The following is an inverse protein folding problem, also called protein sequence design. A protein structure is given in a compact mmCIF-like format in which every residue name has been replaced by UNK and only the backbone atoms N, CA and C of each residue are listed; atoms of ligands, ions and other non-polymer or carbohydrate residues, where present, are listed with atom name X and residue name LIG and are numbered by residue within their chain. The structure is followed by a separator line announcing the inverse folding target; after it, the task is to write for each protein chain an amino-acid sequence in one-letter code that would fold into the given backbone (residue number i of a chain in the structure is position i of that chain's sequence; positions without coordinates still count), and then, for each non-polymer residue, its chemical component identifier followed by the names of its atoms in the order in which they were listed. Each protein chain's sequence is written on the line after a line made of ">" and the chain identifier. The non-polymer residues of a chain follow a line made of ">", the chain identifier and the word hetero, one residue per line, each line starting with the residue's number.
data_IF_477012189224
#
_entry.id   IF_477012189224
#
_cell.length_a   1.000
_cell.length_b   1.000
_cell.length_c   1.000
_cell.angle_alpha   90.00
_cell.angle_beta   90.00
_cell.angle_gamma   90.00
#
_symmetry.space_group_name_H-M   'P 1'
#
loop_
_entity.id
_entity.type
_entity.pdbx_description
1 polymer ?
#
# COMPACT_ATOMS: atom_id res chain seq x y z
N UNK A 1 16.04 -31.63 -13.83
CA UNK A 1 15.60 -30.06 -13.68
C UNK A 1 15.28 -29.57 -12.91
N UNK A 2 16.40 -29.04 -11.72
CA UNK A 2 15.12 -28.27 -10.18
C UNK A 2 14.44 -27.17 -10.62
N UNK A 3 13.07 -27.33 -10.29
CA UNK A 3 12.37 -26.88 -10.06
C UNK A 3 12.64 -24.94 -9.46
N UNK A 4 12.58 -23.45 -10.34
CA UNK A 4 12.86 -22.66 -10.07
C UNK A 4 12.01 -22.26 -8.99
N UNK A 5 12.66 -21.94 -7.80
CA UNK A 5 11.89 -21.52 -6.43
C UNK A 5 11.55 -19.83 -6.24
N UNK A 6 10.86 -19.13 -6.63
CA UNK A 6 10.20 -17.76 -6.32
C UNK A 6 9.68 -17.50 -5.14
N UNK A 7 10.39 -17.01 -4.24
CA UNK A 7 9.83 -16.76 -2.87
C UNK A 7 8.84 -15.18 -3.14
N UNK A 8 7.77 -15.58 -2.69
CA UNK A 8 6.69 -14.07 -2.65
C UNK A 8 6.82 -13.59 -1.25
N UNK A 9 6.84 -12.29 -1.07
CA UNK A 9 6.54 -11.14 -0.05
C UNK A 9 5.22 -11.34 0.58
N UNK A 10 5.10 -11.76 1.80
CA UNK A 10 3.70 -12.41 2.34
C UNK A 10 3.70 -11.25 3.41
N UNK A 11 4.02 -10.62 4.35
CA UNK A 11 4.34 -9.73 5.28
C UNK A 11 5.58 -9.26 5.63
N UNK A 12 5.56 -8.12 6.37
CA UNK A 12 6.27 -7.14 6.76
C UNK A 12 6.67 -6.65 8.07
N UNK A 13 7.90 -6.61 8.84
CA UNK A 13 7.68 -6.24 10.25
C UNK A 13 8.24 -4.61 10.97
N UNK A 14 7.59 -3.75 11.16
CA UNK A 14 8.46 -2.55 11.39
C UNK A 14 8.09 -2.44 13.11
N UNK A 15 9.28 -1.56 13.57
CA UNK A 15 9.81 -1.23 15.46
C UNK A 15 9.04 0.10 15.11
N UNK A 16 8.16 0.01 16.47
CA UNK A 16 7.60 1.01 17.03
C UNK A 16 7.88 1.27 17.94
N UNK A 17 7.61 2.81 18.53
CA UNK A 17 7.21 3.36 19.60
C UNK A 17 6.71 2.84 20.77
N UNK A 18 4.80 2.84 20.38
CA UNK A 18 4.35 2.21 20.96
C UNK A 18 3.33 1.34 20.30
N UNK A 19 3.35 0.15 20.26
CA UNK A 19 2.73 -0.82 19.67
C UNK A 19 1.49 -0.96 20.26
N UNK A 20 0.84 -0.83 21.44
CA UNK A 20 -0.66 -0.50 21.47
C UNK A 20 -1.17 0.97 20.68
N UNK A 21 -0.97 1.92 20.31
CA UNK A 21 -1.34 3.34 19.94
C UNK A 21 -1.29 2.92 18.54
N UNK A 22 -0.14 2.24 17.57
CA UNK A 22 -0.22 1.49 16.46
C UNK A 22 -1.21 0.84 16.05
N UNK A 23 -1.35 -0.02 16.81
CA UNK A 23 -2.79 -1.32 16.85
C UNK A 23 -4.06 -0.58 16.56
N UNK A 24 -3.93 0.38 17.71
CA UNK A 24 -5.60 0.96 17.74
C UNK A 24 -5.55 1.85 16.91
N UNK A 25 -4.38 2.33 15.81
CA UNK A 25 -4.75 2.89 14.71
C UNK A 25 -4.77 2.03 13.16
N UNK A 26 -3.92 1.20 13.12
CA UNK A 26 -4.22 0.23 11.81
C UNK A 26 -5.32 -0.60 12.11
N UNK A 27 -5.93 -0.84 13.01
CA UNK A 27 -7.06 -1.30 13.39
C UNK A 27 -8.21 -0.16 12.34
N UNK A 28 -8.42 1.08 13.70
CA UNK A 28 -9.57 1.60 13.01
C UNK A 28 -9.82 2.99 11.44
N UNK A 29 -7.86 2.59 11.18
CA UNK A 29 -7.96 3.26 10.29
C UNK A 29 -8.27 2.41 8.94
N UNK A 30 -7.19 1.34 9.06
CA UNK A 30 -7.11 0.49 7.52
C UNK A 30 -8.28 -0.66 8.09
N UNK A 31 -8.72 -1.03 9.14
CA UNK A 31 -9.58 -2.44 9.66
C UNK A 31 -8.57 -3.40 9.70
N UNK A 32 -7.33 -3.50 10.06
CA UNK A 32 -6.43 -4.64 10.66
C UNK A 32 -7.06 -5.30 11.50
N UNK A 33 -7.07 -6.52 11.43
CA UNK A 33 -7.27 -7.43 12.85
C UNK A 33 -6.20 -8.25 13.62
N UNK A 34 -6.21 -8.12 15.11
CA UNK A 34 -4.96 -8.52 15.57
C UNK A 34 -4.94 -10.07 15.51
N UNK A 35 -4.34 -10.85 15.04
CA UNK A 35 -4.43 -11.77 15.21
C UNK A 35 -3.69 -12.07 16.28
N UNK A 36 -2.38 -12.23 16.46
CA UNK A 36 -1.90 -12.37 17.80
C UNK A 36 -1.20 -11.45 18.45
N UNK A 37 -0.69 -11.72 19.64
CA UNK A 37 -0.24 -10.25 20.80
C UNK A 37 0.58 -10.88 21.62
N UNK A 38 1.85 -10.86 21.70
CA UNK A 38 2.32 -11.62 22.87
C UNK A 38 3.83 -10.37 23.54
N UNK A 39 4.39 -11.28 23.71
CA UNK A 39 5.98 -10.57 24.54
C UNK A 39 6.89 -11.61 24.01
N UNK A 40 8.02 -11.61 23.49
CA UNK A 40 9.52 -12.58 23.39
C UNK A 40 10.55 -11.72 23.48
N UNK A 41 11.12 -12.01 24.63
CA UNK A 41 12.69 -11.60 24.85
C UNK A 41 12.83 -10.10 25.61
N UNK A 42 11.49 -9.77 25.88
CA UNK A 42 10.98 -8.68 26.77
C UNK A 42 10.73 -7.48 25.21
N UNK A 43 10.88 -8.29 24.13
CA UNK A 43 10.32 -7.20 22.84
C UNK A 43 8.33 -7.45 22.75
N UNK A 44 8.00 -6.71 22.81
CA UNK A 44 6.34 -6.55 22.63
C UNK A 44 5.73 -6.94 21.18
N UNK A 45 4.81 -7.59 20.85
CA UNK A 45 4.49 -7.96 19.43
C UNK A 45 2.85 -7.84 19.12
N UNK A 46 2.82 -7.14 17.77
CA UNK A 46 1.30 -7.42 17.46
C UNK A 46 1.62 -7.66 15.78
N UNK A 47 0.39 -9.20 15.58
CA UNK A 47 0.77 -9.99 14.25
C UNK A 47 -0.85 -9.14 13.75
N UNK A 48 -0.81 -8.45 12.66
CA UNK A 48 -2.09 -7.72 11.97
C UNK A 48 -2.31 -8.54 11.11
N UNK A 49 -3.82 -8.58 10.37
CA UNK A 49 -4.03 -9.17 8.99
C UNK A 49 -5.42 -8.25 8.84
N UNK A 50 -5.68 -8.41 7.30
CA UNK A 50 -7.06 -8.08 6.83
C UNK A 50 -7.08 -9.67 5.88
N UNK A 51 -6.06 -10.41 5.34
CA UNK A 51 -6.67 -11.59 5.09
C UNK A 51 -6.52 -13.24 5.47
N UNK A 52 -8.14 -13.67 5.61
CA UNK A 52 -8.32 -15.00 6.06
C UNK A 52 -7.45 -15.78 6.07
N UNK A 53 -6.59 -16.23 5.32
CA UNK A 53 -5.60 -17.26 4.82
C UNK A 53 -3.71 -16.33 5.12
N UNK A 54 -4.28 -15.43 5.25
CA UNK A 54 -2.24 -15.03 6.13
C UNK A 54 -2.66 -14.84 7.79
N UNK A 55 -1.82 -15.30 8.44
CA UNK A 55 -1.88 -14.95 9.78
C UNK A 55 -1.41 -13.57 10.20
N UNK A 56 -0.19 -13.42 9.66
CA UNK A 56 -0.20 -11.91 9.38
C UNK A 56 0.33 -11.27 7.96
N UNK A 57 -0.18 -9.94 7.91
CA UNK A 57 0.82 -9.20 6.64
C UNK A 57 1.43 -8.21 7.32
N UNK A 58 0.95 -7.60 8.78
CA UNK A 58 2.17 -6.74 9.53
C UNK A 58 2.30 -6.87 10.41
N UNK A 59 3.40 -7.01 11.46
CA UNK A 59 4.06 -7.02 12.35
C UNK A 59 4.09 -5.80 13.04
N UNK A 60 3.99 -5.30 14.31
CA UNK A 60 4.33 -4.54 14.83
C UNK A 60 5.28 -4.64 15.81
N UNK A 61 6.31 -3.97 16.29
CA UNK A 61 7.76 -4.43 17.06
C UNK A 61 8.10 -3.41 18.06
N UNK A 62 7.80 -3.65 19.34
CA UNK A 62 8.55 -2.44 20.14
C UNK A 62 9.65 -2.60 19.96
N UNK A 63 10.53 -0.90 20.08
CA UNK A 63 11.66 -0.88 20.02
C UNK A 63 12.68 0.12 18.81
N UNK A 64 11.78 1.03 18.57
CA UNK A 64 12.18 2.09 17.69
C UNK A 64 13.15 2.98 18.78
N UNK A 65 13.74 3.08 18.48
CA UNK A 65 14.15 4.27 18.80
C UNK A 65 13.51 5.69 18.75
N UNK A 66 13.76 6.37 19.68
CA UNK A 66 12.88 8.26 19.71
C UNK A 66 13.25 8.42 18.44
N UNK A 67 14.33 8.73 18.02
CA UNK A 67 15.37 9.65 17.04
C UNK A 67 15.08 9.24 15.76
N UNK A 68 14.62 7.79 15.69
CA UNK A 68 15.10 5.92 14.65
C UNK A 68 14.62 6.99 13.62
N UNK A 69 14.55 7.52 12.35
CA UNK A 69 13.91 7.41 11.19
C UNK A 69 13.55 5.94 10.31
N UNK A 70 12.36 5.58 10.17
CA UNK A 70 11.97 4.69 9.67
C UNK A 70 12.81 4.47 7.83
N UNK A 71 13.28 3.21 7.89
CA UNK A 71 14.38 2.14 6.87
C UNK A 71 13.26 1.84 5.95
N UNK A 72 11.64 1.85 6.52
CA UNK A 72 10.69 1.17 5.52
C UNK A 72 10.18 2.70 4.46
N UNK A 73 10.67 2.79 3.44
CA UNK A 73 10.05 4.14 2.57
C UNK A 73 8.45 4.36 2.87
N UNK A 74 7.77 2.84 2.63
CA UNK A 74 6.49 2.61 2.77
C UNK A 74 5.61 1.69 2.99
N UNK A 75 4.81 1.84 3.48
CA UNK A 75 3.66 0.39 3.46
C UNK A 75 2.27 0.68 2.60
N UNK A 76 2.24 0.11 1.90
CA UNK A 76 1.07 -0.05 0.83
C UNK A 76 0.13 -1.14 0.94
N UNK A 77 -1.12 -0.84 1.18
CA UNK A 77 -2.51 -1.24 1.10
C UNK A 77 -3.28 -1.20 -0.21
N UNK A 78 -3.40 -2.45 -0.91
CA UNK A 78 -4.35 -2.01 -1.88
C UNK A 78 -5.95 -2.56 -1.72
N UNK A 79 -6.62 -1.78 -2.59
CA UNK A 79 -7.96 -1.72 -2.44
C UNK A 79 -8.93 -2.23 -3.69
N UNK A 80 -9.73 -2.77 -4.21
CA UNK A 80 -10.28 -2.86 -5.27
C UNK A 80 -10.88 -2.32 -6.31
N UNK A 81 -10.98 -1.02 -6.07
CA UNK A 81 -11.43 0.26 -6.88
C UNK A 81 -10.63 1.54 -6.13
N UNK A 82 -11.25 2.76 -7.06
CA UNK A 82 -11.23 4.19 -6.88
C UNK A 82 -12.52 4.89 -5.61
N UNK A 83 -13.37 3.90 -5.74
CA UNK A 83 -14.50 4.15 -4.57
C UNK A 83 -14.33 3.32 -3.52
N UNK A 84 -13.53 2.62 -3.71
CA UNK A 84 -13.07 1.96 -1.83
C UNK A 84 -11.40 2.93 -1.76
N UNK A 85 -10.82 3.43 -2.65
CA UNK A 85 -9.77 4.44 -2.03
C UNK A 85 -10.11 5.39 -1.93
N UNK A 86 -11.64 6.40 -1.86
CA UNK A 86 -12.22 7.06 -1.87
C UNK A 86 -12.88 7.33 -0.63
N UNK A 87 -13.37 5.74 -0.13
CA UNK A 87 -14.06 5.21 1.16
C UNK A 87 -13.15 5.39 2.61
N UNK A 88 -11.85 4.71 2.15
CA UNK A 88 -10.85 4.57 3.29
C UNK A 88 -10.40 6.18 3.31
N UNK A 89 -10.10 6.78 2.35
CA UNK A 89 -9.77 8.62 2.44
C UNK A 89 -10.80 9.11 3.78
N UNK A 90 -12.09 9.12 3.56
CA UNK A 90 -12.64 9.60 4.44
C UNK A 90 -12.51 8.36 5.65
N UNK A 91 -12.16 7.38 5.69
CA UNK A 91 -12.06 6.67 7.16
C UNK A 91 -10.50 7.35 8.09
N UNK A 92 -9.51 7.75 6.92
CA UNK A 92 -8.47 7.62 7.70
C UNK A 92 -8.59 8.82 8.19
N UNK A 93 -9.38 9.98 7.37
CA UNK A 93 -9.83 11.68 8.09
C UNK A 93 -10.39 11.36 9.44
N UNK A 94 -11.39 10.73 9.42
CA UNK A 94 -12.45 10.32 10.87
C UNK A 94 -11.29 9.72 12.05
N UNK A 95 -10.16 8.94 11.72
CA UNK A 95 -9.00 8.34 12.51
C UNK A 95 -8.10 9.63 12.78
N UNK A 96 -8.53 10.59 12.11
CA UNK A 96 -7.29 11.85 12.76
C UNK A 96 -6.61 12.14 12.03
N UNK A 97 -6.04 11.47 10.63
CA UNK A 97 -5.32 12.08 9.88
C UNK A 97 -5.50 13.19 9.16
N UNK A 98 -4.84 14.24 9.30
CA UNK A 98 -4.88 15.59 8.47
C UNK A 98 -3.82 15.81 7.54
N UNK A 99 -2.79 15.23 7.57
CA UNK A 99 -1.53 15.40 6.51
C UNK A 99 -2.54 14.08 5.62
N UNK A 100 -2.03 14.63 4.42
CA UNK A 100 -2.26 13.57 3.04
C UNK A 100 -1.87 14.41 1.72
N UNK A 101 -1.74 13.28 0.88
CA UNK A 101 -1.48 13.70 -0.89
C UNK A 101 -2.02 12.37 -1.77
N UNK A 102 -2.58 13.02 -2.66
CA UNK A 102 -3.20 11.76 -3.48
C UNK A 102 -2.42 12.17 -4.65
N UNK A 103 -2.56 11.49 -5.05
CA UNK A 103 -1.60 11.17 -6.28
C UNK A 103 -2.23 10.02 -7.75
N UNK A 104 -1.81 10.41 -8.78
CA UNK A 104 -2.67 9.28 -9.53
C UNK A 104 -0.75 8.85 -10.46
N UNK A 105 -0.49 7.98 -10.33
CA UNK A 105 0.89 7.14 -10.88
C UNK A 105 0.58 6.85 -12.41
N UNK A 106 -0.41 7.19 -13.05
CA UNK A 106 -1.03 6.85 -13.97
C UNK A 106 -1.68 4.91 -13.67
N UNK A 107 -0.61 4.28 -13.25
CA UNK A 107 -0.87 2.68 -13.52
C UNK A 107 -1.67 2.79 -12.12
N UNK A 108 -1.71 3.49 -11.60
CA UNK A 108 -2.43 3.35 -9.66
C UNK A 108 -3.17 4.60 -9.36
N UNK A 109 -4.02 4.85 -8.65
CA UNK A 109 -4.42 6.33 -7.74
C UNK A 109 -4.39 5.54 -6.13
N UNK A 110 -3.66 6.74 -5.57
CA UNK A 110 -3.11 6.54 -4.49
C UNK A 110 -3.44 7.66 -3.23
N UNK A 111 -3.89 7.18 -2.60
CA UNK A 111 -3.55 8.39 -1.42
C UNK A 111 -2.76 7.80 -0.36
N UNK A 112 -1.29 9.06 0.13
CA UNK A 112 -0.25 8.83 1.05
C UNK A 112 -0.77 9.79 2.49
N UNK A 113 -0.42 9.36 3.52
CA UNK A 113 -0.18 9.60 4.69
C UNK A 113 0.56 9.34 5.77
N UNK A 114 1.21 9.85 6.93
CA UNK A 114 1.84 9.35 7.82
C UNK A 114 0.88 8.63 8.66
N UNK A 115 1.26 7.57 9.44
CA UNK A 115 1.04 7.00 10.83
C UNK A 115 0.90 7.59 12.07
N UNK A 116 0.61 7.06 13.35
CA UNK A 116 0.93 8.06 14.24
C UNK A 116 2.40 8.27 14.81
N UNK A 117 3.21 7.23 13.94
CA UNK A 117 4.62 7.43 14.13
C UNK A 117 5.42 8.08 13.09
N UNK A 118 4.95 8.77 11.91
CA UNK A 118 5.43 9.16 11.00
C UNK A 118 5.72 8.23 10.01
N UNK A 119 5.57 6.42 10.02
CA UNK A 119 6.20 6.04 8.88
C UNK A 119 4.55 6.44 7.87
N UNK A 120 4.94 6.33 6.32
CA UNK A 120 4.68 6.23 5.71
C UNK A 120 3.57 5.18 5.21
N UNK A 121 1.66 5.50 4.87
CA UNK A 121 1.39 4.62 4.35
C UNK A 121 0.42 4.99 3.33
N UNK A 122 0.30 3.78 2.21
CA UNK A 122 -0.13 4.32 0.71
C UNK A 122 -1.32 3.14 1.10
N UNK A 123 -2.51 3.80 0.93
CA UNK A 123 -3.88 3.26 0.19
C UNK A 123 -4.13 3.29 -1.59
N UNK A 124 -4.18 2.16 -2.19
CA UNK A 124 -4.11 2.27 -3.71
C UNK A 124 -4.69 1.46 -4.08
N UNK A 125 -4.88 1.56 -5.57
CA UNK A 125 -5.98 0.94 -6.63
C UNK A 125 -5.27 1.45 -7.75
N UNK A 126 -5.42 -0.11 -8.67
CA UNK A 126 -4.64 -0.24 -9.36
C UNK A 126 -5.88 0.36 -10.69
N UNK A 127 -4.94 0.79 -12.07
CA UNK A 127 -5.94 1.29 -13.24
C UNK A 127 -6.21 0.59 -14.48
N UNK A 128 -6.76 0.34 -15.37
CA UNK A 128 -6.46 -0.53 -16.19
C UNK A 128 -5.50 -0.35 -17.34
N UNK A 129 -4.49 0.84 -17.05
CA UNK A 129 -3.48 1.71 -17.80
C UNK A 129 -1.80 0.93 -17.27
N UNK A 130 -1.13 0.98 -18.20
CA UNK A 130 0.20 1.05 -17.59
C UNK A 130 1.03 2.14 -18.08
N UNK A 131 1.66 3.30 -17.80
CA UNK A 131 2.81 4.56 -18.24
C UNK A 131 4.33 3.91 -17.53
N UNK A 132 5.27 4.61 -18.02
CA UNK A 132 6.05 4.09 -17.36
C UNK A 132 7.05 4.95 -15.98
N UNK A 133 7.10 4.70 -14.98
CA UNK A 133 7.90 4.90 -13.44
C UNK A 133 9.32 4.82 -13.62
N UNK A 134 9.15 6.50 -12.99
CA UNK A 134 8.76 6.69 -11.76
C UNK A 134 7.60 7.91 -12.40
N UNK A 135 6.23 8.32 -12.23
CA UNK A 135 4.96 9.23 -12.36
C UNK A 135 4.34 9.76 -11.79
N UNK A 136 4.16 10.87 -11.06
CA UNK A 136 3.07 11.29 -10.04
C UNK A 136 2.07 12.31 -10.31
N UNK A 137 1.39 12.33 -10.67
CA UNK A 137 0.93 13.92 -10.70
C UNK A 137 -0.43 13.87 -9.11
N UNK A 138 -0.76 15.31 -8.91
CA UNK A 138 -1.93 15.45 -8.17
C UNK A 138 -3.38 14.98 -8.74
N UNK A 139 -3.92 14.82 -7.69
CA UNK A 139 -5.52 13.73 -7.97
C UNK A 139 -6.74 14.75 -6.94
N UNK A 140 -7.41 15.02 -7.35
CA UNK A 140 -8.78 15.25 -6.07
C UNK A 140 -9.71 14.24 -5.74
N UNK A 141 -9.67 13.59 -4.81
CA UNK A 141 -10.61 12.32 -4.81
C UNK A 141 -12.07 12.81 -4.09
N UNK A 142 -12.15 14.55 -4.32
CA UNK A 142 -13.52 14.91 -4.31
C UNK A 142 -14.62 14.92 -5.18
N UNK A 143 -13.65 14.64 -6.76
CA UNK A 143 -14.39 14.62 -7.75
C UNK A 143 -15.12 13.13 -7.85
N UNK A 144 -16.05 12.74 -9.06
CA UNK A 144 -16.49 11.96 -9.28
C UNK A 144 -15.87 10.76 -9.75
N UNK A 145 -16.09 9.79 -9.46
CA UNK A 145 -14.69 8.54 -10.06
C UNK A 145 -14.91 8.86 -11.70
N UNK A 146 -16.15 8.64 -11.99
CA UNK A 146 -16.00 8.79 -13.74
C UNK A 146 -14.73 9.56 -13.92
N UNK A 147 -15.25 10.65 -13.58
CA UNK A 147 -13.88 12.14 -14.15
C UNK A 147 -12.55 12.14 -13.68
N UNK A 148 -12.30 11.48 -12.36
CA UNK A 148 -10.73 11.25 -12.04
C UNK A 148 -10.46 10.13 -13.02
N UNK A 149 -11.13 8.67 -13.35
CA UNK A 149 -10.87 7.97 -14.22
C UNK A 149 -10.61 8.30 -16.06
N UNK A 150 -11.87 9.43 -16.19
CA UNK A 150 -11.37 9.78 -17.75
C UNK A 150 -10.46 10.59 -17.46
N UNK A 151 -9.89 11.72 -16.31
CA UNK A 151 -8.94 12.59 -16.70
C UNK A 151 -7.27 11.79 -16.79
N UNK A 152 -7.62 10.59 -15.58
CA UNK A 152 -6.23 9.74 -15.75
C UNK A 152 -6.26 9.20 -17.16
N UNK A 153 -6.63 8.15 -17.66
CA UNK A 153 -7.35 7.72 -18.72
C UNK A 153 -6.63 8.73 -19.75
N UNK A 154 -6.83 9.40 -20.23
CA UNK A 154 -6.60 10.61 -21.24
C UNK A 154 -5.51 11.33 -20.94
N UNK A 155 -4.85 11.54 -19.57
CA UNK A 155 -3.19 11.55 -19.06
C UNK A 155 -2.30 10.35 -19.59
N UNK A 156 -2.98 9.31 -19.52
CA UNK A 156 -1.98 8.08 -19.71
C UNK A 156 -1.56 7.47 -21.20
N UNK A 157 -3.13 7.83 -22.26
CA UNK A 157 -2.70 8.23 -23.26
C UNK A 157 -1.99 8.99 -23.79
N UNK A 158 -1.78 10.38 -23.29
CA UNK A 158 -1.20 11.13 -24.02
C UNK A 158 0.76 10.97 -23.24
N UNK A 159 0.59 9.88 -22.56
CA UNK A 159 1.95 10.51 -22.23
C UNK A 159 2.97 8.41 -22.83
N UNK A 160 4.32 9.03 -23.28
CA UNK A 160 4.89 7.95 -23.87
C UNK A 160 5.20 6.76 -23.44
N UNK A 161 5.09 5.75 -24.02
CA UNK A 161 5.05 4.37 -23.40
C UNK A 161 3.59 3.78 -22.92
N UNK A 162 2.43 4.66 -22.78
CA UNK A 162 1.09 4.38 -22.88
C UNK A 162 1.33 3.01 -23.14
N UNK A 163 0.51 1.57 -22.69
CA UNK A 163 -0.20 0.78 -22.83
C UNK A 163 -1.03 0.33 -22.15
N UNK A 164 -2.73 -0.52 -22.68
CA UNK A 164 -3.41 -1.05 -21.16
C UNK A 164 -2.56 -1.83 -20.50
N UNK A 165 -3.03 -2.18 -19.12
CA UNK A 165 -2.44 -2.91 -18.14
C UNK A 165 -2.39 -4.64 -18.35
N UNK A 166 -3.04 -4.82 -19.31
CA UNK A 166 -3.17 -6.29 -19.19
C UNK A 166 -2.21 -6.71 -20.59
N UNK A 167 -1.53 -5.59 -21.12
CA UNK A 167 -0.57 -6.03 -22.36
C UNK A 167 0.40 -6.01 -21.45
N UNK A 168 0.93 -4.59 -20.81
CA UNK A 168 2.09 -5.16 -20.10
C UNK A 168 2.20 -6.01 -19.09
N UNK A 169 1.22 -6.46 -18.27
CA UNK A 169 1.02 -7.96 -17.31
C UNK A 169 1.87 -8.74 -18.30
N UNK A 170 1.14 -9.56 -19.43
CA UNK A 170 1.66 -10.16 -20.67
C UNK A 170 2.90 -10.08 -20.93
N UNK A 171 3.55 -8.82 -20.97
CA UNK A 171 4.71 -8.65 -20.95
C UNK A 171 5.77 -9.50 -20.00
N UNK A 172 5.65 -8.47 -18.81
CA UNK A 172 6.29 -9.12 -17.51
C UNK A 172 5.95 -10.58 -17.32
N UNK A 173 4.51 -11.16 -17.37
CA UNK A 173 5.15 -12.85 -17.66
C UNK A 173 5.85 -13.70 -18.41
N UNK A 174 6.21 -12.64 -19.58
CA UNK A 174 7.19 -13.48 -20.58
C UNK A 174 8.27 -13.42 -20.14
N UNK A 175 8.66 -12.19 -19.13
CA UNK A 175 9.92 -11.37 -18.56
C UNK A 175 10.24 -12.18 -18.02
N UNK A 176 9.51 -12.58 -16.81
CA UNK A 176 9.44 -13.88 -15.52
C UNK A 176 10.16 -14.78 -15.95
N UNK A 177 9.33 -15.46 -16.77
CA UNK A 177 9.83 -16.58 -17.48
C UNK A 177 10.88 -16.65 -17.87
N UNK A 178 11.42 -16.21 -18.91
CA UNK A 178 12.71 -16.03 -19.51
C UNK A 178 13.62 -15.89 -18.22
N UNK A 179 13.68 -15.45 -17.58
CA UNK A 179 14.66 -15.09 -16.09
C UNK A 179 14.47 -16.76 -15.25
N UNK A 180 13.75 -17.08 -15.02
CA UNK A 180 13.20 -18.71 -15.20
C UNK A 180 14.46 -20.06 -16.11
N UNK A 181 14.62 -19.81 -16.56
CA UNK A 181 15.11 -20.94 -17.79
C UNK A 181 16.77 -20.17 -17.58
#
# INVERSE_FOLDING_TARGET
>A
MASKITPRLTHTGVYVKDVSKMVDFYTKALGLMVADRGKQGGTELAFMTSAPDEHHQLVLVSGRAPEGVSTVNQLSFLVDGLDEVKTMFERIKKAGVTEYRQTSHGNALSVYFPDPEGNRVEIYTHTPWHIPQPHGVPIDLSKPTAEIMAETEKHCRETPGFMPRAEWEAQQARLLEQQQR
#
